data_IF_050357883248
#
_entry.id   IF_050357883248
#
_cell.length_a   1.000
_cell.length_b   1.000
_cell.length_c   1.000
_cell.angle_alpha   90.00
_cell.angle_beta   90.00
_cell.angle_gamma   90.00
#
_symmetry.space_group_name_H-M   'P 1'
#
loop_
_entity.id
_entity.type
_entity.pdbx_description
1 polymer ?
#
# COMPACT_ATOMS: atom_id res chain seq x y z
N UNK A 1 12.73 24.82 -5.34
CA UNK A 1 13.16 23.46 -4.77
C UNK A 1 12.80 22.41 -5.81
N UNK A 2 14.08 21.46 -5.51
CA UNK A 2 13.83 20.53 -6.61
C UNK A 2 13.11 19.75 -6.07
N UNK A 3 12.46 18.39 -7.73
CA UNK A 3 11.48 17.62 -7.38
C UNK A 3 12.15 16.60 -6.22
N UNK A 4 11.60 16.13 -5.46
CA UNK A 4 11.65 14.55 -4.66
C UNK A 4 11.44 13.64 -5.10
N UNK A 5 11.83 12.30 -4.96
CA UNK A 5 12.00 11.11 -5.69
C UNK A 5 11.32 10.00 -4.55
N UNK A 6 10.55 9.56 -4.97
CA UNK A 6 9.94 8.67 -3.67
C UNK A 6 10.13 6.86 -4.26
N UNK A 7 10.65 6.47 -3.23
CA UNK A 7 10.40 4.84 -3.56
C UNK A 7 9.85 4.36 -2.52
N UNK A 8 8.86 2.86 -2.59
CA UNK A 8 7.96 2.36 -1.95
C UNK A 8 8.39 0.29 -1.92
N UNK A 9 8.38 0.36 -0.44
CA UNK A 9 8.84 -1.32 -0.76
C UNK A 9 7.49 -2.03 0.22
N UNK A 10 7.32 -3.05 -0.44
CA UNK A 10 6.50 -4.05 -0.30
C UNK A 10 6.78 -5.47 -0.77
N UNK A 11 8.19 -6.03 -0.69
CA UNK A 11 9.00 -7.25 -1.20
C UNK A 11 7.77 -8.22 -0.63
N UNK A 12 7.24 -9.34 -1.58
CA UNK A 12 6.42 -10.38 -1.28
C UNK A 12 7.75 -11.36 -0.69
N UNK A 13 6.94 -12.66 -0.10
CA UNK A 13 7.93 -13.61 0.68
C UNK A 13 7.76 -14.85 -0.64
N UNK A 14 7.50 -14.94 -1.41
CA UNK A 14 7.15 -15.92 -2.40
C UNK A 14 7.90 -15.78 -3.35
N UNK A 15 8.63 -16.45 -4.05
CA UNK A 15 9.59 -16.39 -5.24
C UNK A 15 8.27 -17.00 -6.23
N UNK A 16 7.46 -17.66 -6.43
CA UNK A 16 7.01 -18.06 -7.68
C UNK A 16 5.69 -17.56 -7.84
N UNK A 17 5.18 -16.30 -6.83
CA UNK A 17 4.16 -15.47 -6.58
C UNK A 17 4.04 -14.18 -6.49
N UNK A 18 3.58 -13.32 -7.54
CA UNK A 18 3.86 -12.21 -7.46
C UNK A 18 2.63 -11.17 -7.08
N UNK A 19 2.78 -10.36 -5.80
CA UNK A 19 1.69 -9.43 -5.67
C UNK A 19 1.98 -8.43 -5.89
N UNK A 20 1.18 -7.86 -7.11
CA UNK A 20 1.43 -6.33 -7.71
C UNK A 20 1.19 -5.51 -6.02
N UNK A 21 1.92 -4.45 -6.51
CA UNK A 21 2.48 -3.27 -5.78
C UNK A 21 1.20 -2.63 -5.19
N UNK A 22 0.30 -3.30 -4.56
CA UNK A 22 -0.87 -2.56 -3.89
C UNK A 22 -0.77 -1.07 -3.12
N UNK A 23 0.30 -0.70 -2.35
CA UNK A 23 0.59 0.05 -1.69
C UNK A 23 0.91 0.77 -2.51
N UNK A 24 1.78 1.13 -3.02
CA UNK A 24 2.54 2.02 -4.22
C UNK A 24 1.34 2.62 -4.24
N UNK A 25 0.46 1.45 -5.39
CA UNK A 25 -0.85 2.11 -6.30
C UNK A 25 -1.38 3.38 -5.35
N UNK A 26 -2.16 2.72 -4.34
CA UNK A 26 -2.71 3.42 -3.69
C UNK A 26 -2.47 4.60 -3.12
N UNK A 27 -0.96 4.76 -2.85
CA UNK A 27 -0.53 5.88 -1.94
C UNK A 27 -0.36 7.10 -3.16
N UNK A 28 0.49 6.67 -4.48
CA UNK A 28 0.33 6.97 -5.62
C UNK A 28 -0.42 7.40 -6.33
N UNK A 29 -1.70 6.87 -6.45
CA UNK A 29 -3.28 6.99 -7.14
C UNK A 29 -3.69 8.10 -5.85
N UNK A 30 -3.93 8.23 -4.82
CA UNK A 30 -4.22 8.97 -3.58
C UNK A 30 -3.62 10.52 -4.13
N UNK A 31 -2.31 10.28 -3.95
CA UNK A 31 -1.49 11.73 -4.32
C UNK A 31 -1.82 12.59 -4.85
N UNK A 32 -2.10 11.44 -6.49
CA UNK A 32 -2.11 12.12 -7.80
C UNK A 32 -3.23 12.96 -7.98
N UNK A 33 -4.79 12.13 -7.57
CA UNK A 33 -5.68 12.41 -8.09
C UNK A 33 -6.49 13.31 -6.96
N UNK A 34 -7.15 12.26 -5.64
CA UNK A 34 -7.85 12.63 -4.31
C UNK A 34 -7.38 13.98 -3.14
N UNK A 35 -6.17 13.53 -3.23
CA UNK A 35 -5.63 14.35 -2.34
C UNK A 35 -5.63 16.49 -3.10
N UNK A 36 -5.85 17.03 -2.32
CA UNK A 36 -5.91 18.39 -2.13
C UNK A 36 -4.83 19.17 -2.09
N UNK A 37 -4.14 19.13 -3.28
CA UNK A 37 -2.99 20.23 -3.04
C UNK A 37 -2.91 20.80 -4.31
N UNK A 38 -1.21 22.02 -4.39
CA UNK A 38 -1.21 22.65 -5.46
C UNK A 38 -0.78 21.75 -6.70
N UNK A 39 -1.13 21.83 -7.86
CA UNK A 39 -0.56 21.31 -8.63
C UNK A 39 1.05 21.49 -8.78
N UNK A 40 1.51 22.28 -8.69
CA UNK A 40 2.69 22.75 -8.73
C UNK A 40 3.60 21.49 -7.25
N UNK A 41 2.72 21.33 -6.19
CA UNK A 41 3.34 20.32 -5.54
C UNK A 41 3.45 18.77 -6.18
N UNK A 42 2.70 18.29 -7.09
CA UNK A 42 2.56 17.14 -7.48
C UNK A 42 3.22 17.25 -8.51
N UNK A 43 3.54 17.90 -9.47
CA UNK A 43 4.62 17.86 -10.42
C UNK A 43 6.18 17.82 -9.86
N UNK A 44 6.56 18.10 -8.56
CA UNK A 44 7.29 17.98 -8.04
C UNK A 44 8.11 16.78 -7.21
N UNK A 45 6.81 15.65 -7.18
CA UNK A 45 6.98 14.50 -6.85
C UNK A 45 7.03 13.25 -7.72
N UNK A 46 8.52 12.60 -8.37
CA UNK A 46 8.33 11.62 -8.95
C UNK A 46 8.60 10.34 -8.29
N UNK A 47 7.39 9.23 -8.68
CA UNK A 47 7.24 8.21 -8.22
C UNK A 47 8.41 6.92 -8.78
N UNK A 48 9.24 6.59 -8.03
CA UNK A 48 10.13 5.59 -8.41
C UNK A 48 9.32 4.55 -8.55
N UNK A 49 9.81 3.20 -9.75
CA UNK A 49 9.09 1.96 -9.40
C UNK A 49 9.61 1.07 -8.32
N UNK A 50 7.98 0.68 -8.31
CA UNK A 50 8.39 0.13 -6.36
C UNK A 50 9.09 -1.16 -6.41
N UNK A 51 9.63 -1.50 -4.98
CA UNK A 51 10.07 -2.92 -4.79
C UNK A 51 9.05 -3.80 -4.31
N UNK A 52 8.61 -4.87 -4.85
CA UNK A 52 7.39 -5.73 -4.41
C UNK A 52 7.86 -7.25 -4.56
N UNK A 53 8.67 -7.69 -5.52
CA UNK A 53 9.11 -9.04 -5.72
C UNK A 53 10.11 -9.29 -5.00
N UNK A 54 10.10 -10.45 -4.74
CA UNK A 54 11.12 -11.34 -3.47
C UNK A 54 12.55 -11.09 -3.95
N UNK A 55 13.94 -10.40 -3.82
CA UNK A 55 14.65 -10.47 -4.37
C UNK A 55 15.97 -10.36 -3.19
N UNK A 56 17.01 -9.96 -3.51
CA UNK A 56 18.14 -9.85 -2.72
C UNK A 56 18.03 -8.41 -2.81
N UNK A 57 18.92 -7.64 -1.03
CA UNK A 57 19.18 -6.25 -1.22
C UNK A 57 19.98 -5.37 -2.74
N UNK A 58 20.68 -6.31 -2.89
CA UNK A 58 21.97 -5.95 -4.39
C UNK A 58 20.39 -5.95 -5.29
N UNK A 59 19.92 -6.86 -5.43
CA UNK A 59 19.28 -6.65 -6.91
C UNK A 59 18.02 -6.00 -6.52
N UNK A 60 17.87 -5.78 -5.49
CA UNK A 60 16.17 -4.74 -5.20
C UNK A 60 16.82 -3.23 -5.76
N UNK A 61 18.25 -2.89 -4.94
CA UNK A 61 18.70 -1.41 -5.10
C UNK A 61 19.26 -1.38 -6.61
N UNK A 62 19.89 -2.16 -7.84
CA UNK A 62 21.06 -2.44 -8.56
C UNK A 62 20.38 -1.52 -9.63
N UNK A 63 18.68 -1.22 -9.82
CA UNK A 63 18.92 -0.28 -10.81
C UNK A 63 18.51 1.71 -10.39
N UNK A 64 18.81 1.83 -8.69
CA UNK A 64 18.42 2.80 -8.81
C UNK A 64 19.72 3.74 -8.47
N UNK A 65 20.09 5.15 -8.54
CA UNK A 65 20.67 5.75 -8.04
C UNK A 65 20.14 6.13 -6.21
N UNK A 66 21.13 5.60 -5.56
CA UNK A 66 20.24 5.75 -3.90
C UNK A 66 20.72 7.34 -3.54
N UNK A 67 21.50 7.91 -3.66
CA UNK A 67 21.65 9.69 -3.18
C UNK A 67 20.93 10.15 -3.99
N UNK A 68 19.93 9.71 -4.41
CA UNK A 68 18.73 10.42 -4.99
C UNK A 68 17.13 10.05 -4.77
N UNK A 69 17.29 9.40 -3.93
CA UNK A 69 15.84 8.23 -3.38
C UNK A 69 15.79 9.86 -2.04
N UNK A 70 15.03 10.36 -2.05
CA UNK A 70 14.34 11.82 -0.87
C UNK A 70 13.60 10.93 -0.17
N UNK A 71 12.59 10.06 -0.25
CA UNK A 71 11.92 9.59 0.67
C UNK A 71 11.85 8.05 0.03
N UNK A 72 11.71 7.14 1.39
CA UNK A 72 11.18 5.64 1.15
C UNK A 72 10.51 5.56 2.07
N UNK A 73 9.25 4.80 1.39
CA UNK A 73 8.17 4.33 1.81
C UNK A 73 8.24 2.74 2.26
N UNK A 74 7.88 2.54 3.54
CA UNK A 74 7.86 1.09 3.81
C UNK A 74 6.37 0.58 4.01
N UNK A 75 5.71 -0.97 3.17
CA UNK A 75 4.68 -1.49 3.76
C UNK A 75 5.45 -2.48 5.18
N UNK A 76 5.22 -2.19 6.06
CA UNK A 76 5.99 -3.24 7.18
C UNK A 76 4.89 -4.01 7.16
N UNK A 77 5.18 -5.45 7.31
CA UNK A 77 4.88 -6.85 8.00
C UNK A 77 5.76 -7.91 8.26
N UNK A 78 5.24 -8.90 9.30
CA UNK A 78 6.36 -9.49 9.90
C UNK A 78 7.33 -10.38 9.20
N UNK A 79 6.82 -11.11 8.14
CA UNK A 79 7.85 -11.45 7.15
C UNK A 79 8.40 -11.38 6.56
N UNK A 80 7.95 -9.62 5.97
CA UNK A 80 9.09 -8.55 5.24
C UNK A 80 10.13 -7.46 5.96
N UNK A 81 10.16 -7.80 7.46
CA UNK A 81 11.12 -7.02 7.97
C UNK A 81 12.20 -7.17 8.01
N UNK A 82 12.64 -7.66 8.03
CA UNK A 82 14.43 -8.18 7.63
C UNK A 82 14.96 -7.52 6.45
N UNK A 83 14.14 -7.90 5.33
CA UNK A 83 14.51 -7.41 3.76
C UNK A 83 14.56 -5.38 3.86
N UNK A 84 13.08 -4.91 4.35
CA UNK A 84 13.15 -3.77 4.64
C UNK A 84 14.02 -3.17 5.10
N UNK A 85 14.37 -3.32 6.34
CA UNK A 85 15.36 -2.50 7.68
C UNK A 85 16.95 -2.55 6.75
N UNK A 86 17.13 -3.63 5.70
CA UNK A 86 18.32 -3.73 5.27
C UNK A 86 18.19 -2.94 4.18
N UNK A 87 17.23 -2.93 3.03
CA UNK A 87 17.38 -1.70 2.30
C UNK A 87 16.89 -0.12 2.67
N UNK A 88 16.69 0.22 4.14
CA UNK A 88 16.50 1.53 4.39
C UNK A 88 17.99 1.69 4.52
N UNK A 89 18.55 0.58 5.61
CA UNK A 89 20.09 0.95 5.73
C UNK A 89 21.07 1.35 4.74
N UNK A 90 20.74 0.57 3.83
CA UNK A 90 21.74 0.66 2.52
C UNK A 90 21.68 2.15 2.16
N UNK A 91 20.18 2.26 1.83
CA UNK A 91 19.53 3.92 1.22
C UNK A 91 20.18 4.76 2.40
N UNK A 92 19.95 4.89 3.76
CA UNK A 92 20.48 5.87 4.19
C UNK A 92 22.42 6.00 4.51
N UNK A 93 22.98 4.64 4.09
CA UNK A 93 24.17 4.83 3.77
C UNK A 93 24.77 5.46 2.65
N UNK A 94 23.80 5.89 1.35
CA UNK A 94 24.28 6.37 0.41
C UNK A 94 23.77 7.98 0.36
N UNK A 95 22.14 8.21 0.88
CA UNK A 95 21.73 9.23 1.11
C UNK A 95 21.24 9.53 2.93
N UNK A 96 22.10 10.07 3.45
CA UNK A 96 22.13 10.29 4.89
C UNK A 96 20.13 11.07 5.27
N UNK A 97 19.99 11.98 3.99
CA UNK A 97 18.98 13.39 3.93
C UNK A 97 17.51 12.46 3.95
N UNK A 98 17.60 11.00 2.81
CA UNK A 98 16.28 10.18 2.85
C UNK A 98 15.41 10.24 3.99
N UNK A 99 14.59 10.86 3.59
CA UNK A 99 12.96 10.29 4.77
C UNK A 99 12.32 9.35 4.86
N UNK A 100 13.03 8.34 5.35
CA UNK A 100 12.04 6.67 5.68
C UNK A 100 11.02 6.80 6.54
N UNK A 101 9.67 6.58 5.76
CA UNK A 101 8.60 6.17 6.73
C UNK A 101 8.12 4.85 6.80
N UNK A 102 7.92 4.20 7.54
CA UNK A 102 7.52 2.35 7.43
C UNK A 102 6.00 2.68 8.05
N UNK A 103 5.30 2.11 7.16
CA UNK A 103 3.71 1.58 7.91
C UNK A 103 3.30 0.51 7.67
N UNK A 104 2.35 -0.04 8.23
CA UNK A 104 1.44 -1.22 8.23
C UNK A 104 1.47 -1.92 9.63
N UNK A 105 1.30 -3.10 10.11
CA UNK A 105 0.84 -3.82 11.24
C UNK A 105 1.98 -3.91 12.48
N UNK A 106 3.22 -4.21 11.87
CA UNK A 106 4.24 -4.68 12.63
C UNK A 106 5.70 -3.70 12.98
N UNK A 107 5.20 -2.50 12.79
CA UNK A 107 5.57 -1.23 13.57
C UNK A 107 5.46 -0.77 14.89
N UNK A 108 6.23 -1.71 16.09
CA UNK A 108 6.34 -1.01 17.25
C UNK A 108 6.98 0.17 17.99
N UNK A 109 6.29 1.09 17.31
CA UNK A 109 6.78 2.73 17.66
C UNK A 109 6.06 3.02 19.29
N UNK A 110 5.43 2.42 19.83
CA UNK A 110 5.21 3.05 21.00
C UNK A 110 6.29 2.35 21.91
N UNK A 111 7.02 1.27 21.43
CA UNK A 111 7.90 1.02 22.76
C UNK A 111 9.09 2.38 22.68
N UNK A 112 9.62 2.72 24.08
CA UNK A 112 10.17 3.46 24.29
C UNK A 112 11.87 3.57 22.84
N UNK A 113 12.19 2.54 23.05
CA UNK A 113 13.43 2.35 22.16
C UNK A 113 13.52 1.80 20.98
N UNK A 114 11.89 2.04 20.79
CA UNK A 114 12.04 1.54 19.35
C UNK A 114 12.50 2.96 17.82
N UNK A 115 12.82 3.95 18.36
CA UNK A 115 13.55 4.84 17.16
C UNK A 115 15.23 5.05 17.25
N UNK A 116 15.77 4.54 18.86
CA UNK A 116 16.61 3.82 18.82
C UNK A 116 16.87 2.69 18.85
N UNK A 117 16.75 1.85 18.49
CA UNK A 117 16.62 0.12 17.94
C UNK A 117 16.93 0.40 16.23
N UNK A 118 16.01 1.18 15.64
CA UNK A 118 15.88 1.07 14.30
C UNK A 118 16.24 3.05 13.94
N UNK A 119 17.46 3.16 13.88
CA UNK A 119 17.88 4.67 13.69
C UNK A 119 17.76 4.88 12.08
N UNK A 120 17.52 3.90 11.31
CA UNK A 120 17.26 4.12 9.64
C UNK A 120 15.43 4.42 9.63
N UNK A 121 14.96 4.05 10.31
CA UNK A 121 13.24 4.66 9.83
C UNK A 121 13.37 5.98 10.79
N UNK A 122 12.53 7.08 10.36
CA UNK A 122 12.63 8.53 10.81
C UNK A 122 11.30 8.69 11.51
N UNK A 123 10.39 8.29 11.06
CA UNK A 123 8.66 8.20 11.35
C UNK A 123 8.04 6.89 10.96
N UNK A 124 6.99 6.71 11.75
CA UNK A 124 5.77 5.26 11.17
C UNK A 124 4.83 6.09 10.59
N UNK A 125 3.88 5.51 10.25
CA UNK A 125 2.75 6.09 9.22
C UNK A 125 1.60 5.07 9.75
N UNK A 126 0.65 6.41 11.18
CA UNK A 126 -0.23 5.15 11.44
C UNK A 126 -1.96 5.08 10.63
N UNK A 127 -2.54 4.34 10.88
CA UNK A 127 -3.64 3.79 10.26
C UNK A 127 -3.60 4.02 8.70
N UNK A 128 -4.44 4.41 8.12
CA UNK A 128 -4.37 4.50 6.80
C UNK A 128 -3.10 5.55 6.28
N UNK A 129 -2.52 4.74 5.64
CA UNK A 129 -1.50 5.28 4.88
C UNK A 129 -1.35 7.02 3.84
N UNK A 130 -3.04 6.41 3.16
CA UNK A 130 -2.89 7.30 2.04
C UNK A 130 -2.93 8.89 2.33
N UNK A 131 -3.47 9.63 2.97
CA UNK A 131 -3.86 10.80 3.21
C UNK A 131 -2.43 11.43 4.42
N UNK A 132 -1.94 10.72 4.54
CA UNK A 132 -0.46 10.92 6.21
C UNK A 132 0.50 11.13 5.13
N UNK A 133 0.89 10.19 4.18
CA UNK A 133 1.79 9.88 3.35
C UNK A 133 1.76 11.26 2.45
N UNK A 134 0.50 11.45 1.81
CA UNK A 134 0.57 12.56 0.91
C UNK A 134 0.90 13.68 1.42
N UNK A 135 0.47 14.28 2.90
CA UNK A 135 0.03 15.76 3.65
C UNK A 135 2.14 15.52 4.05
N UNK A 136 3.23 14.27 4.38
CA UNK A 136 4.08 14.49 4.20
C UNK A 136 5.13 14.79 3.13
N UNK A 137 4.55 14.26 2.21
CA UNK A 137 5.19 14.45 0.60
C UNK A 137 5.26 15.88 0.64
N UNK A 138 4.01 16.77 0.40
CA UNK A 138 3.48 18.00 0.52
C UNK A 138 4.36 19.09 0.94
N UNK A 139 4.32 18.75 2.63
CA UNK A 139 5.76 18.97 3.45
C UNK A 139 6.56 19.03 3.63
N UNK A 140 7.32 18.01 3.02
CA UNK A 140 8.64 18.09 2.24
C UNK A 140 8.67 18.64 1.20
N UNK A 141 7.49 18.49 0.11
CA UNK A 141 8.11 19.84 -0.95
C UNK A 141 8.12 21.16 -0.63
N UNK A 142 7.50 21.07 0.39
CA UNK A 142 7.08 23.12 1.02
C UNK A 142 8.36 23.06 1.72
N UNK A 143 9.38 22.43 1.95
CA UNK A 143 10.25 22.95 3.09
C UNK A 143 9.99 23.14 4.69
N UNK A 144 8.68 22.38 4.59
CA UNK A 144 7.76 22.18 6.10
C UNK A 144 8.32 20.85 7.04
N UNK A 145 8.54 21.61 8.06
CA UNK A 145 8.21 19.84 8.92
C UNK A 145 7.33 18.79 8.81
N UNK A 146 7.69 17.48 8.35
CA UNK A 146 6.68 16.63 7.81
C UNK A 146 6.79 15.20 9.42
N UNK A 147 7.14 15.91 10.67
CA UNK A 147 7.14 15.28 11.64
C UNK A 147 5.69 15.62 12.66
N UNK A 148 5.48 16.38 12.12
CA UNK A 148 4.31 17.00 13.54
C UNK A 148 3.12 16.53 12.49
N UNK A 149 3.06 15.95 11.19
CA UNK A 149 1.62 15.52 10.96
C UNK A 149 0.99 14.57 11.60
N UNK A 150 -0.27 14.94 11.30
CA UNK A 150 -0.97 13.84 12.36
C UNK A 150 -1.17 12.72 11.28
N UNK A 151 -1.42 11.43 12.25
CA UNK A 151 -0.85 10.20 12.22
C UNK A 151 0.77 9.72 11.74
N UNK A 152 1.50 10.51 11.96
CA UNK A 152 3.09 10.39 12.10
C UNK A 152 3.54 10.08 13.29
N UNK A 153 4.12 8.84 14.16
CA UNK A 153 5.46 9.03 15.16
C UNK A 153 6.33 9.18 14.80
N UNK A 154 7.17 9.62 15.59
CA UNK A 154 8.21 10.04 15.00
C UNK A 154 9.16 10.68 16.76
N UNK A 155 10.58 10.89 16.44
CA UNK A 155 11.37 11.03 17.33
C UNK A 155 11.07 12.56 18.03
N UNK A 156 10.38 13.75 16.89
CA UNK A 156 10.17 14.73 17.63
C UNK A 156 8.59 14.55 18.44
N UNK A 157 7.56 13.19 17.36
CA UNK A 157 6.57 13.72 18.18
C UNK A 157 6.27 12.01 19.01
N UNK A 158 6.17 11.84 19.61
CA UNK A 158 5.72 10.62 20.42
C UNK A 158 4.29 9.86 20.81
N UNK A 159 3.43 10.85 20.58
CA UNK A 159 2.04 11.01 20.51
C UNK A 159 1.40 11.35 19.33
N UNK A 160 1.21 11.33 18.46
CA UNK A 160 0.75 11.45 17.29
C UNK A 160 -0.76 11.82 17.41
N UNK A 161 -0.94 12.43 16.90
CA UNK A 161 -2.77 13.56 16.57
C UNK A 161 -3.38 11.95 15.75
N UNK A 162 -4.40 12.15 15.74
CA UNK A 162 -4.91 10.44 14.82
C UNK A 162 -5.53 11.30 13.35
N UNK A 163 -4.91 10.96 12.20
CA UNK A 163 -5.25 11.32 11.13
C UNK A 163 -6.51 10.84 10.81
N UNK A 164 -7.19 12.01 9.87
CA UNK A 164 -8.58 11.15 9.19
C UNK A 164 -8.66 10.16 8.46
N UNK A 165 -9.63 9.46 8.75
CA UNK A 165 -10.31 8.37 7.74
C UNK A 165 -10.81 9.32 6.57
N UNK A 166 -10.07 7.97 5.36
CA UNK A 166 -10.47 8.20 4.15
C UNK A 166 -12.36 7.64 4.13
N UNK A 167 -12.92 8.68 3.33
CA UNK A 167 -13.96 8.56 2.12
C UNK A 167 -14.03 7.50 1.26
N UNK A 168 -14.42 5.81 1.65
CA UNK A 168 -14.35 5.02 0.45
C UNK A 168 -15.25 4.93 -0.47
N UNK A 169 -16.26 5.78 -0.06
CA UNK A 169 -16.90 6.10 -1.56
C UNK A 169 -16.67 6.64 -2.60
N UNK A 170 -16.04 7.60 -2.46
CA UNK A 170 -14.99 8.88 -3.27
C UNK A 170 -14.11 8.69 -3.67
N UNK A 171 -13.13 7.72 -3.20
CA UNK A 171 -11.66 7.26 -3.41
C UNK A 171 -11.20 7.08 -4.95
N UNK A 172 -10.63 7.21 -5.54
CA UNK A 172 -10.16 6.76 -6.98
C UNK A 172 -9.32 5.28 -6.71
N UNK A 173 -9.54 4.30 -7.97
CA UNK A 173 -8.98 2.79 -8.11
C UNK A 173 -7.55 2.77 -8.60
N UNK A 174 -6.75 2.37 -7.77
CA UNK A 174 -5.24 2.32 -8.36
C UNK A 174 -5.63 1.28 -9.75
N UNK A 175 -6.15 0.59 -9.25
CA UNK A 175 -6.48 -0.56 -10.81
C UNK A 175 -6.80 -0.04 -11.80
N UNK A 176 -7.72 0.96 -12.18
CA UNK A 176 -8.64 1.56 -13.29
C UNK A 176 -7.57 2.44 -13.40
N UNK A 177 -7.00 3.57 -12.56
CA UNK A 177 -6.26 4.64 -12.77
C UNK A 177 -4.59 4.44 -13.92
N UNK A 178 -3.73 3.13 -13.33
CA UNK A 178 -2.69 2.98 -13.52
C UNK A 178 -3.38 1.82 -14.37
N UNK A 179 -4.21 1.16 -15.29
CA UNK A 179 -4.79 0.01 -15.79
C UNK A 179 -3.21 -0.38 -16.79
N UNK A 180 -3.21 0.51 -17.70
CA UNK A 180 -1.89 0.45 -18.48
C UNK A 180 -0.29 0.41 -18.26
N UNK A 181 -0.18 0.50 -16.83
CA UNK A 181 0.60 0.00 -16.40
C UNK A 181 0.85 -1.38 -15.31
N UNK A 182 -0.44 -1.67 -15.04
CA UNK A 182 -0.60 -2.81 -14.77
C UNK A 182 -1.07 -4.39 -15.67
N UNK A 183 -1.47 -3.59 -16.79
CA UNK A 183 -1.67 -4.48 -18.29
C UNK A 183 0.19 -4.77 -18.38
N UNK A 184 1.19 -3.99 -18.48
CA UNK A 184 2.19 -4.01 -19.29
C UNK A 184 3.10 -5.03 -18.03
N UNK A 185 3.10 -4.61 -16.74
CA UNK A 185 3.87 -5.55 -15.83
C UNK A 185 2.87 -7.11 -15.76
N UNK A 186 2.00 -7.33 -15.57
CA UNK A 186 1.56 -7.97 -15.44
C UNK A 186 2.10 -9.13 -16.55
N UNK A 187 2.02 -8.51 -17.97
CA UNK A 187 2.33 -9.37 -18.88
C UNK A 187 3.99 -9.74 -19.34
N UNK A 188 5.02 -8.30 -17.95
CA UNK A 188 6.16 -9.30 -18.06
C UNK A 188 6.36 -10.50 -17.18
N UNK A 189 5.79 -10.14 -15.95
CA UNK A 189 5.54 -11.03 -14.47
C UNK A 189 5.18 -12.68 -15.50
N UNK A 190 4.14 -12.56 -16.04
CA UNK A 190 3.76 -13.62 -16.61
C UNK A 190 4.82 -14.36 -17.55
N UNK A 191 5.42 -13.46 -18.56
CA UNK A 191 6.25 -14.09 -19.23
C UNK A 191 7.55 -14.93 -18.70
N UNK A 192 7.88 -14.16 -17.25
CA UNK A 192 9.11 -14.85 -16.71
C UNK A 192 8.51 -16.26 -15.82
N UNK A 193 7.14 -16.61 -15.69
CA UNK A 193 6.33 -18.10 -15.42
C UNK A 193 6.29 -17.24 -14.05
N UNK A 194 5.80 -16.29 -13.60
CA UNK A 194 5.20 -15.69 -12.41
C UNK A 194 3.22 -15.95 -12.08
N UNK A 195 2.88 -16.09 -10.90
CA UNK A 195 1.84 -16.35 -11.31
C UNK A 195 1.57 -14.76 -10.26
N UNK A 196 0.65 -13.93 -10.74
CA UNK A 196 0.15 -12.28 -10.52
C UNK A 196 -0.72 -12.23 -10.14
N UNK A 197 -1.01 -11.91 -8.69
CA UNK A 197 -1.85 -11.43 -7.73
C UNK A 197 -1.76 -9.97 -7.46
N UNK A 198 -3.07 -10.00 -8.00
CA UNK A 198 -4.18 -8.64 -7.46
C UNK A 198 -4.33 -8.53 -5.57
N UNK A 199 -3.79 -7.77 -5.00
CA UNK A 199 -4.72 -7.94 -4.17
C UNK A 199 -5.98 -6.77 -4.02
N UNK A 200 -7.08 -7.07 -3.46
CA UNK A 200 -8.18 -6.60 -3.27
C UNK A 200 -9.20 -6.14 -2.49
N UNK A 201 -9.82 -4.76 -1.97
CA UNK A 201 -10.53 -4.48 -1.10
C UNK A 201 -11.74 -3.80 -1.10
N UNK A 202 -12.95 -4.49 -0.19
CA UNK A 202 -14.00 -4.07 -0.58
C UNK A 202 -14.33 -3.38 0.31
N UNK A 203 -13.90 -3.41 1.72
CA UNK A 203 -14.10 -2.63 3.16
C UNK A 203 -12.84 -2.73 4.03
N UNK A 204 -13.08 -2.02 4.82
CA UNK A 204 -12.13 -1.81 6.02
C UNK A 204 -12.76 -1.65 7.36
N UNK A 205 -11.63 -2.10 8.07
CA UNK A 205 -12.57 -2.60 9.66
C UNK A 205 -13.11 -3.69 9.77
N UNK A 206 -13.54 -4.07 10.98
CA UNK A 206 -13.91 -5.37 11.54
C UNK A 206 -14.81 -5.19 12.72
N UNK A 207 -16.09 -5.41 12.29
CA UNK A 207 -17.14 -5.00 13.67
C UNK A 207 -17.17 -6.19 15.19
N UNK A 208 -16.05 -7.04 14.40
CA UNK A 208 -15.78 -8.26 15.61
C UNK A 208 -14.64 -7.42 16.79
N UNK A 209 -15.00 -8.22 17.63
CA UNK A 209 -13.92 -7.86 18.97
C UNK A 209 -13.21 -9.11 19.55
N UNK A 210 -12.80 -10.13 18.61
CA UNK A 210 -11.58 -11.31 18.52
C UNK A 210 -10.96 -11.34 19.70
N UNK A 211 -10.54 -12.13 20.91
CA UNK A 211 -9.56 -11.54 21.74
C UNK A 211 -7.60 -11.69 20.95
N UNK A 212 -8.07 -12.78 20.19
CA UNK A 212 -6.60 -13.07 19.33
C UNK A 212 -6.54 -11.82 18.03
N UNK A 213 -7.22 -11.50 17.86
CA UNK A 213 -7.25 -10.16 16.49
C UNK A 213 -6.77 -9.32 16.96
N UNK A 214 -5.42 -8.75 16.34
CA UNK A 214 -4.74 -7.17 16.19
C UNK A 214 -5.67 -6.12 15.23
N UNK A 215 -6.38 -6.65 14.08
CA UNK A 215 -6.77 -6.18 13.24
C UNK A 215 -7.93 -5.23 13.84
N UNK A 216 -8.70 -5.44 15.08
CA UNK A 216 -9.45 -4.19 15.59
C UNK A 216 -9.36 -3.45 15.99
N UNK A 217 -8.00 -3.59 16.64
CA UNK A 217 -6.75 -2.24 17.08
C UNK A 217 -6.56 -1.88 15.66
N UNK A 218 -5.56 -2.17 14.97
CA UNK A 218 -5.47 -1.23 13.88
C UNK A 218 -5.98 -0.76 12.65
N UNK A 219 -7.03 -1.12 12.53
CA UNK A 219 -8.18 -0.68 11.44
C UNK A 219 -9.14 -0.44 11.77
N UNK A 220 -9.47 -0.55 13.50
CA UNK A 220 -10.84 0.23 13.58
C UNK A 220 -11.90 -1.11 13.67
N UNK A 221 -13.16 -1.02 14.62
CA UNK A 221 -14.18 -1.38 14.85
C UNK A 221 -15.10 -1.20 13.81
N UNK A 222 -15.59 -0.19 13.32
CA UNK A 222 -16.68 0.78 12.31
C UNK A 222 -16.04 0.25 10.80
N UNK A 223 -16.84 -0.57 9.90
CA UNK A 223 -16.98 -1.28 8.78
C UNK A 223 -17.35 -0.11 7.78
N UNK A 224 -16.29 0.52 7.06
CA UNK A 224 -16.64 1.37 5.92
C UNK A 224 -16.14 0.70 4.65
N UNK A 225 -17.22 0.78 3.30
CA UNK A 225 -17.44 0.30 2.48
C UNK A 225 -16.85 0.96 1.58
N UNK A 226 -16.31 0.14 0.31
CA UNK A 226 -16.13 0.78 -0.80
C UNK A 226 -16.98 1.22 -1.53
N UNK A 227 -17.25 2.08 -2.56
CA UNK A 227 -18.27 2.03 -3.62
C UNK A 227 -18.20 1.23 -4.78
N UNK A 228 -19.28 0.53 -4.45
CA UNK A 228 -20.26 -0.64 -5.20
C UNK A 228 -19.74 -0.59 -6.86
N UNK A 229 -20.40 0.49 -6.89
CA UNK A 229 -19.80 0.14 -8.64
C UNK A 229 -18.53 0.94 -8.93
N UNK A 230 -17.59 1.31 -8.25
CA UNK A 230 -16.26 1.09 -8.84
C UNK A 230 -15.63 -0.19 -8.06
N UNK A 231 -16.06 -0.55 -7.41
CA UNK A 231 -15.69 -2.53 -7.25
C UNK A 231 -16.12 -3.38 -8.65
N UNK A 232 -17.22 -3.43 -8.55
CA UNK A 232 -18.01 -3.78 -10.41
C UNK A 232 -16.46 -3.01 -11.57
N UNK A 233 -16.18 -2.03 -11.68
CA UNK A 233 -15.09 -1.60 -12.61
C UNK A 233 -13.90 -2.39 -12.29
N UNK A 234 -13.70 -2.53 -10.95
CA UNK A 234 -11.97 -3.24 -10.73
C UNK A 234 -11.99 -4.17 -11.08
N UNK A 235 -13.27 -5.22 -10.69
CA UNK A 235 -13.54 -6.54 -11.75
C UNK A 235 -13.57 -6.74 -12.93
N UNK A 236 -13.58 -5.68 -13.89
CA UNK A 236 -13.61 -5.31 -15.15
C UNK A 236 -12.55 -4.81 -15.82
N UNK A 237 -11.90 -4.25 -14.57
CA UNK A 237 -10.30 -4.05 -15.18
C UNK A 237 -9.41 -4.89 -14.80
N UNK A 238 -9.61 -5.65 -13.88
CA UNK A 238 -8.73 -6.90 -13.47
C UNK A 238 -8.50 -8.15 -14.81
N UNK A 239 -9.79 -8.56 -15.18
CA UNK A 239 -10.22 -9.05 -15.89
C UNK A 239 -9.29 -8.76 -17.49
N UNK A 240 -9.41 -7.31 -17.85
CA UNK A 240 -8.93 -6.77 -19.01
C UNK A 240 -7.12 -6.60 -18.77
N UNK A 241 -6.60 -6.33 -17.76
CA UNK A 241 -5.43 -6.67 -17.10
C UNK A 241 -4.62 -8.10 -17.28
N UNK A 242 -5.61 -8.78 -17.11
CA UNK A 242 -4.94 -10.16 -17.60
C UNK A 242 -5.02 -10.82 -15.63
N UNK A 243 -5.16 -10.60 -14.48
CA UNK A 243 -5.03 -11.03 -13.44
C UNK A 243 -5.64 -12.23 -13.47
N UNK A 244 -4.98 -13.05 -12.57
CA UNK A 244 -5.11 -14.57 -12.40
C UNK A 244 -5.49 -15.43 -11.29
N UNK A 245 -4.69 -14.37 -10.10
CA UNK A 245 -5.47 -14.11 -8.90
C UNK A 245 -5.96 -13.26 -8.28
N UNK A 246 -6.72 -13.30 -7.81
CA UNK A 246 -7.66 -11.94 -6.69
C UNK A 246 -7.19 -12.13 -5.31
N UNK A 247 -6.69 -11.70 -4.67
CA UNK A 247 -6.18 -11.59 -3.06
C UNK A 247 -7.14 -10.70 -2.34
N UNK A 248 -8.36 -11.01 -1.62
CA UNK A 248 -9.03 -10.34 -1.08
C UNK A 248 -8.82 -9.80 0.78
N UNK A 249 -8.22 -8.38 0.55
CA UNK A 249 -7.41 -8.49 1.78
C UNK A 249 -8.38 -7.77 3.06
N UNK A 250 -9.63 -8.25 2.77
CA UNK A 250 -10.87 -7.66 3.79
C UNK A 250 -11.13 -8.91 5.02
N UNK A 251 -11.42 -8.37 6.10
CA UNK A 251 -11.37 -9.26 7.66
C UNK A 251 -12.30 -10.55 7.51
N UNK A 252 -13.12 -10.58 7.11
CA UNK A 252 -14.09 -11.11 7.14
C UNK A 252 -15.34 -11.11 5.57
N UNK A 253 -14.53 -11.24 4.56
CA UNK A 253 -15.11 -11.49 3.21
C UNK A 253 -16.59 -12.80 3.37
N UNK A 254 -17.57 -11.89 2.86
CA UNK A 254 -18.65 -13.36 2.89
C UNK A 254 -19.93 -13.26 4.08
N UNK A 255 -19.39 -12.00 4.93
CA UNK A 255 -20.14 -11.24 6.38
C UNK A 255 -21.16 -10.63 5.65
N UNK A 256 -21.51 -9.86 4.03
CA UNK A 256 -22.39 -8.79 3.49
C UNK A 256 -22.76 -9.27 2.92
N UNK A 257 -24.43 -9.28 1.84
CA UNK A 257 -25.12 -9.36 0.76
C UNK A 257 -24.05 -9.13 -0.37
N UNK A 258 -23.46 -7.75 -0.24
CA UNK A 258 -22.48 -6.95 -1.11
C UNK A 258 -21.74 -8.14 -1.70
N UNK A 259 -21.12 -9.16 -0.65
CA UNK A 259 -20.03 -10.09 -1.33
C UNK A 259 -20.35 -11.06 -2.16
N UNK A 260 -21.63 -11.47 -2.09
CA UNK A 260 -22.34 -12.78 -3.12
C UNK A 260 -22.35 -11.63 -4.30
N UNK A 261 -22.91 -10.21 -4.31
CA UNK A 261 -22.93 -9.67 -5.78
C UNK A 261 -21.55 -9.30 -6.36
N UNK A 262 -20.85 -9.27 -5.80
CA UNK A 262 -19.49 -9.23 -6.05
C UNK A 262 -19.00 -10.39 -6.55
N UNK A 263 -19.22 -11.32 -6.51
CA UNK A 263 -18.84 -12.78 -6.63
C UNK A 263 -19.76 -13.43 -8.14
N UNK A 264 -21.05 -12.71 -8.06
CA UNK A 264 -22.04 -13.00 -9.14
C UNK A 264 -21.21 -12.19 -10.14
N UNK A 265 -20.64 -10.87 -10.31
CA UNK A 265 -20.34 -10.21 -11.07
C UNK A 265 -18.79 -10.47 -11.56
N UNK A 266 -18.22 -11.73 -10.95
CA UNK A 266 -16.93 -12.35 -11.38
C UNK A 266 -17.72 -13.49 -12.50
N UNK A 267 -18.60 -14.02 -12.32
CA UNK A 267 -19.29 -14.88 -12.61
C UNK A 267 -19.29 -14.54 -14.30
N UNK A 268 -20.60 -13.00 -14.23
CA UNK A 268 -21.14 -12.66 -15.65
C UNK A 268 -19.32 -12.19 -16.51
N UNK A 269 -18.65 -11.56 -15.62
CA UNK A 269 -17.10 -11.66 -16.70
C UNK A 269 -16.78 -12.73 -16.98
N UNK A 270 -16.61 -14.28 -16.40
CA UNK A 270 -16.61 -15.17 -16.73
C UNK A 270 -17.51 -15.79 -18.10
N UNK A 271 -18.57 -14.94 -18.32
CA UNK A 271 -19.07 -15.59 -19.28
C UNK A 271 -19.14 -14.24 -20.45
N UNK A 272 -18.94 -13.46 -20.14
CA UNK A 272 -18.42 -11.99 -20.82
C UNK A 272 -17.13 -12.10 -21.69
N UNK A 273 -16.13 -12.68 -20.77
CA UNK A 273 -14.55 -12.66 -21.33
C UNK A 273 -13.87 -13.66 -21.13
N UNK A 274 -14.25 -14.53 -20.67
CA UNK A 274 -13.78 -15.55 -20.41
C UNK A 274 -12.66 -15.60 -19.38
N UNK A 275 -13.25 -14.98 -18.40
CA UNK A 275 -12.08 -14.71 -17.05
C UNK A 275 -12.19 -15.61 -16.52
N UNK A 276 -11.10 -16.70 -15.79
CA UNK A 276 -11.29 -17.49 -14.21
C UNK A 276 -10.10 -17.12 -13.51
N UNK A 277 -10.21 -16.13 -12.73
CA UNK A 277 -9.53 -16.01 -11.78
C UNK A 277 -9.49 -16.47 -10.66
N UNK A 278 -8.65 -17.46 -9.85
CA UNK A 278 -9.27 -17.64 -8.85
C UNK A 278 -9.05 -16.82 -7.82
N UNK A 279 -9.98 -17.29 -6.52
CA UNK A 279 -10.10 -16.13 -5.46
C UNK A 279 -9.54 -16.79 -3.97
N UNK A 280 -9.29 -16.19 -3.64
CA UNK A 280 -8.30 -15.79 -2.24
C UNK A 280 -8.84 -14.54 -1.38
N UNK A 281 -9.57 -15.65 -0.10
CA UNK A 281 -9.99 -14.66 0.51
C UNK A 281 -10.10 -15.25 2.00
N UNK A 282 -9.97 -14.65 3.28
CA UNK A 282 -10.55 -14.87 4.55
C UNK A 282 -11.90 -14.92 5.09
N UNK A 283 -12.98 -16.10 5.36
CA UNK A 283 -14.02 -16.03 5.42
C UNK A 283 -14.34 -15.32 6.82
N UNK A 284 -15.63 -15.93 7.11
CA UNK A 284 -15.70 -14.71 8.53
C UNK A 284 -15.38 -15.63 9.57
N UNK A 285 -14.90 -15.20 10.46
CA UNK A 285 -14.42 -15.64 11.88
C UNK A 285 -15.18 -16.54 12.43
N UNK A 286 -17.02 -15.73 12.43
CA UNK A 286 -17.91 -16.32 13.43
C UNK A 286 -18.75 -16.85 12.24
N UNK A 287 -18.86 -18.10 12.38
CA UNK A 287 -20.50 -18.53 11.71
C UNK A 287 -21.71 -18.43 11.88
#
# INVERSE_FOLDING_TARGET
>A
MPAISVLVSSPGIFTHRTYLPYTWARLKTYFETDFQTCPVVKSRVEWLPPLFQTRSVEDHLAQYDLQKIDVFGISQYAPNWEINIALAKKIKEANPHCVVLSGGPNNKWDFPQFFSDHPEIDGVVMGEGEWVFARVLESIVNGQSWQVTPGVASRESDRPQRAAYLDLERVTSPWIYHQNYFTQLVKGLKSSGQAVHAVWETNRGCPYKCTFCDWGSVTGTKVRMFNQRLLENELRAFAEIGIEVITISDANFGAYKRDIELINRVIDLKAELGWKPNIVFTGSKNP
#
